data_IF_832770230117
#
_entry.id   IF_832770230117
#
_cell.length_a   1.000
_cell.length_b   1.000
_cell.length_c   1.000
_cell.angle_alpha   90.00
_cell.angle_beta   90.00
_cell.angle_gamma   90.00
#
_symmetry.space_group_name_H-M   'P 1'
#
loop_
_entity.id
_entity.type
_entity.pdbx_description
1 polymer ?
#
# COMPACT_ATOMS: atom_id res chain seq x y z
N UNK A 1 -11.01 -5.36 16.11
CA UNK A 1 -11.05 -4.18 15.59
C UNK A 1 -9.61 -3.93 15.47
N UNK A 2 -9.37 -4.54 14.21
CA UNK A 2 -8.01 -4.29 14.09
C UNK A 2 -6.68 -3.27 13.53
N UNK A 3 -5.58 -3.38 13.73
CA UNK A 3 -4.48 -2.28 14.17
C UNK A 3 -4.82 -1.08 13.23
N UNK A 4 -5.55 0.04 13.16
CA UNK A 4 -5.63 1.18 12.59
C UNK A 4 -4.35 1.99 12.67
N UNK A 5 -3.59 2.30 11.55
CA UNK A 5 -2.23 3.20 11.65
C UNK A 5 -2.54 4.00 10.75
N UNK A 6 -2.19 5.18 11.31
CA UNK A 6 -2.16 6.72 10.40
C UNK A 6 -0.86 6.53 9.58
N UNK A 7 -1.12 6.56 8.45
CA UNK A 7 0.48 7.44 7.41
C UNK A 7 0.21 8.26 7.55
N UNK A 8 -0.99 9.46 7.43
CA UNK A 8 -0.30 10.72 7.27
C UNK A 8 -1.97 11.19 7.46
N UNK A 9 -2.17 12.76 7.36
CA UNK A 9 -3.44 13.15 7.26
C UNK A 9 -4.78 13.22 6.30
N UNK A 10 -3.91 12.31 5.11
CA UNK A 10 -5.25 12.21 4.25
C UNK A 10 -5.24 10.15 3.77
N UNK A 11 -4.41 9.24 5.07
CA UNK A 11 -4.42 8.08 4.75
C UNK A 11 -4.18 7.63 6.40
N UNK A 12 -4.47 6.09 6.41
CA UNK A 12 -4.74 5.30 7.16
C UNK A 12 -4.45 3.72 6.52
N UNK A 13 -3.63 3.04 7.11
CA UNK A 13 -3.46 1.60 6.91
C UNK A 13 -4.72 0.91 7.98
N UNK A 14 -5.02 -0.07 7.24
CA UNK A 14 -6.08 -0.97 8.20
C UNK A 14 -5.83 -2.45 7.65
N UNK A 15 -5.56 -3.65 8.63
CA UNK A 15 -5.05 -4.43 8.57
C UNK A 15 -6.80 -5.76 9.25
N UNK A 16 -6.91 -6.27 7.83
CA UNK A 16 -8.69 -7.03 7.60
C UNK A 16 -8.23 -8.09 8.69
N UNK A 17 -7.22 -8.52 8.25
CA UNK A 17 -6.84 -10.41 9.48
C UNK A 17 -5.16 -10.26 8.95
N UNK A 18 -4.85 -10.76 10.18
CA UNK A 18 -3.81 -10.85 11.03
C UNK A 18 -2.64 -11.63 9.77
N UNK A 19 -3.03 -12.18 8.77
CA UNK A 19 -1.76 -12.77 8.09
C UNK A 19 -2.78 -12.01 6.37
N UNK A 20 -3.95 -11.31 6.05
CA UNK A 20 -4.11 -10.70 5.20
C UNK A 20 -3.36 -9.15 4.46
N UNK A 21 -3.46 -8.60 3.51
CA UNK A 21 -2.86 -7.50 3.31
C UNK A 21 -3.14 -6.16 4.04
N UNK A 22 -2.68 -5.54 3.93
CA UNK A 22 -2.94 -3.89 4.70
C UNK A 22 -3.68 -3.66 3.47
N UNK A 23 -4.61 -2.86 4.12
CA UNK A 23 -5.73 -2.34 2.95
C UNK A 23 -5.43 -0.98 3.99
N UNK A 24 -4.90 0.05 2.73
CA UNK A 24 -4.95 1.35 2.49
C UNK A 24 -5.58 2.01 2.23
N UNK A 25 -6.63 2.88 3.27
CA UNK A 25 -8.17 3.48 3.42
C UNK A 25 -8.01 5.51 3.09
N UNK A 26 -8.42 6.02 2.73
CA UNK A 26 -8.24 7.50 3.05
C UNK A 26 -9.62 7.75 3.97
N UNK A 27 -9.06 9.14 5.19
CA UNK A 27 -9.69 9.81 5.38
C UNK A 27 -11.65 9.59 5.33
N UNK A 28 -11.96 9.58 4.23
CA UNK A 28 -13.08 9.46 3.65
C UNK A 28 -13.64 8.11 3.65
N UNK A 29 -12.59 6.98 4.39
CA UNK A 29 -12.53 5.70 4.75
C UNK A 29 -13.38 5.22 3.56
N UNK A 30 -12.74 4.93 2.33
CA UNK A 30 -12.32 4.75 1.25
C UNK A 30 -11.65 3.44 0.58
N UNK A 31 -11.48 2.55 0.33
CA UNK A 31 -9.73 1.70 -0.29
C UNK A 31 -9.38 2.42 -0.96
N UNK A 32 -8.25 2.95 -0.91
CA UNK A 32 -7.01 3.24 -2.19
C UNK A 32 -6.29 2.52 -2.89
N UNK A 33 -5.36 1.52 -1.87
CA UNK A 33 -4.76 0.50 -2.49
C UNK A 33 -4.52 -0.99 -1.03
N UNK A 34 -4.10 -1.76 -1.38
CA UNK A 34 -3.61 -3.33 -0.55
C UNK A 34 -2.52 -3.24 -0.76
N UNK A 35 -1.64 -3.71 0.47
CA UNK A 35 -0.26 -3.65 0.30
C UNK A 35 -0.11 -5.19 0.90
N UNK A 36 0.61 -6.02 0.25
CA UNK A 36 0.87 -7.41 0.27
C UNK A 36 2.15 -7.67 1.65
N UNK A 37 2.50 -7.66 2.96
CA UNK A 37 3.55 -7.44 3.65
C UNK A 37 4.34 -8.71 3.04
N UNK A 38 3.89 -9.93 2.72
CA UNK A 38 4.85 -11.20 2.26
C UNK A 38 6.14 -10.90 1.05
N UNK A 39 5.11 -10.13 0.11
CA UNK A 39 5.86 -9.46 -1.58
C UNK A 39 6.15 -8.13 -1.87
N UNK A 40 5.70 -6.87 -0.84
CA UNK A 40 5.92 -5.66 -0.62
C UNK A 40 5.41 -4.84 -1.80
N UNK A 41 4.34 -6.24 -2.66
CA UNK A 41 3.61 -5.71 -3.90
C UNK A 41 2.12 -3.97 -3.40
N UNK A 42 2.22 -3.07 -3.89
CA UNK A 42 0.87 -2.44 -3.60
C UNK A 42 0.13 -2.32 -4.74
N UNK A 43 -1.28 -2.93 -4.82
CA UNK A 43 -2.23 -2.78 -5.92
C UNK A 43 -3.25 -1.52 -5.17
N UNK A 44 -2.97 -0.60 -6.21
CA UNK A 44 -3.51 0.24 -6.35
C UNK A 44 -5.33 -0.06 -6.70
N UNK A 45 -6.24 0.75 -5.82
CA UNK A 45 -7.49 0.56 -6.76
C UNK A 45 -7.77 1.79 -7.12
N UNK A 46 -7.42 2.91 -6.72
CA UNK A 46 -7.39 4.22 -7.42
C UNK A 46 -6.59 4.58 -7.87
N UNK A 47 -6.71 6.15 -8.43
CA UNK A 47 -5.43 7.26 -9.04
C UNK A 47 -5.39 7.70 -7.73
N UNK A 48 -4.05 7.62 -7.51
CA UNK A 48 -3.77 8.67 -6.48
C UNK A 48 -2.38 9.47 -6.95
N UNK A 49 -1.60 10.44 -6.81
CA UNK A 49 -0.65 11.53 -7.34
C UNK A 49 0.38 10.69 -6.48
N UNK A 50 1.85 10.40 -7.54
CA UNK A 50 3.01 10.11 -7.29
C UNK A 50 3.62 10.25 -5.94
N UNK A 51 3.32 11.76 -5.42
CA UNK A 51 3.96 11.90 -4.38
C UNK A 51 3.23 11.74 -3.14
N UNK A 52 2.00 11.32 -3.27
CA UNK A 52 0.90 10.87 -1.97
C UNK A 52 1.32 9.24 -1.96
N UNK A 53 1.61 8.55 -3.42
CA UNK A 53 2.07 7.20 -3.45
C UNK A 53 3.29 6.75 -2.82
N UNK A 54 4.22 7.50 -2.87
CA UNK A 54 5.32 7.26 -2.36
C UNK A 54 5.41 7.28 -0.83
N UNK A 55 5.30 8.43 -0.38
CA UNK A 55 4.49 8.53 0.79
C UNK A 55 3.96 7.30 1.39
N UNK A 56 3.06 6.71 1.16
CA UNK A 56 2.02 5.94 1.48
C UNK A 56 3.28 4.81 1.44
N UNK A 57 3.87 4.48 0.34
CA UNK A 57 4.73 3.27 0.25
C UNK A 57 5.92 2.97 0.78
N UNK A 58 6.55 4.48 1.27
CA UNK A 58 8.19 4.64 2.01
C UNK A 58 7.47 4.14 3.57
N UNK A 59 5.77 4.41 3.75
CA UNK A 59 5.10 4.64 5.53
C UNK A 59 5.37 2.87 5.63
N UNK A 60 4.61 2.68 4.45
CA UNK A 60 4.47 0.93 4.61
C UNK A 60 5.80 -0.14 4.53
N UNK A 61 6.79 0.19 4.00
CA UNK A 61 8.24 -0.49 3.91
C UNK A 61 8.57 -0.57 5.53
N UNK A 62 8.06 0.85 6.25
CA UNK A 62 8.99 0.91 7.18
C UNK A 62 8.39 0.79 8.59
N UNK A 63 6.78 0.31 8.35
CA UNK A 63 6.16 -0.45 9.41
C UNK A 63 5.83 -1.81 9.37
N UNK A 64 5.35 -1.84 8.04
CA UNK A 64 5.36 -3.56 7.60
C UNK A 64 7.30 -4.42 6.79
N UNK A 65 7.80 -4.44 7.44
CA UNK A 65 8.99 -4.93 6.48
C UNK A 65 8.53 -6.32 5.97
N UNK A 66 8.92 -6.40 4.73
CA UNK A 66 8.94 -6.97 3.63
C UNK A 66 9.76 -8.44 4.25
N UNK A 67 9.16 -9.63 4.27
CA UNK A 67 9.71 -10.72 5.13
C UNK A 67 9.94 -11.26 3.76
N UNK A 68 10.18 -11.30 2.83
CA UNK A 68 10.57 -12.02 1.46
C UNK A 68 10.74 -11.23 0.43
N UNK A 69 11.92 -11.02 -0.07
CA UNK A 69 12.13 -9.76 -1.46
C UNK A 69 12.94 -10.37 -2.11
N UNK A 70 12.12 -10.55 -3.04
CA UNK A 70 12.57 -10.70 -4.63
C UNK A 70 12.52 -9.17 -4.97
N UNK A 71 13.68 -8.95 -5.71
CA UNK A 71 13.82 -7.38 -6.26
C UNK A 71 12.41 -6.55 -7.23
N UNK A 72 12.11 -5.72 -7.36
CA UNK A 72 11.15 -4.84 -7.63
C UNK A 72 11.21 -5.06 -8.89
N UNK A 73 9.76 -6.04 -9.44
CA UNK A 73 9.32 -6.20 -10.68
C UNK A 73 9.20 -4.72 -11.26
N UNK A 74 9.51 -4.58 -12.59
CA UNK A 74 10.07 -3.74 -13.59
C UNK A 74 8.64 -3.25 -13.70
N UNK A 75 7.93 -2.33 -13.34
CA UNK A 75 6.61 -1.67 -14.36
C UNK A 75 6.39 -1.80 -15.69
N UNK A 76 6.38 -2.90 -16.46
CA UNK A 76 5.66 -2.94 -17.89
C UNK A 76 4.99 -1.62 -18.48
N UNK A 77 5.63 -0.63 -18.85
CA UNK A 77 4.58 0.21 -19.04
C UNK A 77 3.74 0.07 -20.61
N UNK A 78 2.73 0.19 -20.32
CA UNK A 78 2.16 -0.58 -21.56
C UNK A 78 2.29 0.67 -23.01
N UNK A 79 3.39 0.12 -23.46
CA UNK A 79 3.51 0.45 -24.98
C UNK A 79 1.89 0.09 -26.09
N UNK A 80 1.20 1.30 -26.50
CA UNK A 80 0.55 1.19 -27.28
C UNK A 80 1.06 0.63 -28.78
N UNK A 81 0.74 -0.12 -29.19
CA UNK A 81 0.89 -0.28 -30.81
C UNK A 81 -0.57 0.46 -31.82
#
# INVERSE_FOLDING_TARGET
MEDRKVINDAFYACRHRTEGPVAVMSTTQYVMAEYDDKTGDIRWQRVVNASQRESVYNWLRQHFPVKNQPAPAPRRKAAVA
#
